data_IF_216028985072
#
_entry.id   IF_216028985072
#
_cell.length_a   1.000
_cell.length_b   1.000
_cell.length_c   1.000
_cell.angle_alpha   90.00
_cell.angle_beta   90.00
_cell.angle_gamma   90.00
#
_symmetry.space_group_name_H-M   'P 1'
#
loop_
_entity.id
_entity.type
_entity.pdbx_description
1 polymer ?
#
# COMPACT_ATOMS: atom_id res chain seq x y z
N UNK A 1 -13.66 15.60 -2.40
CA UNK A 1 -14.61 13.89 -3.14
C UNK A 1 -13.84 13.03 -2.49
N UNK A 2 -12.77 13.07 -2.95
CA UNK A 2 -11.79 11.83 -2.86
C UNK A 2 -11.86 10.85 -4.40
N UNK A 3 -13.10 11.09 -4.86
CA UNK A 3 -13.45 10.40 -6.34
C UNK A 3 -12.10 10.66 -7.24
N UNK A 4 -11.40 9.88 -7.68
CA UNK A 4 -10.49 10.19 -8.91
C UNK A 4 -11.51 9.77 -10.40
N UNK A 5 -11.92 11.07 -10.92
CA UNK A 5 -12.10 10.60 -12.23
C UNK A 5 -11.39 9.77 -13.28
N UNK A 6 -11.96 9.11 -14.35
CA UNK A 6 -11.12 8.80 -15.17
C UNK A 6 -10.48 9.47 -15.92
N UNK A 7 -11.55 10.49 -16.67
CA UNK A 7 -10.43 11.54 -17.49
C UNK A 7 -11.51 12.96 -17.54
N UNK A 8 -10.73 13.55 -18.15
CA UNK A 8 -11.74 14.79 -18.71
C UNK A 8 -11.04 15.76 -20.17
N UNK A 9 -11.83 15.99 -20.91
CA UNK A 9 -11.54 16.97 -22.28
C UNK A 9 -11.15 18.35 -21.43
N UNK A 10 -9.66 18.52 -22.25
CA UNK A 10 -9.42 19.87 -22.40
C UNK A 10 -9.82 21.07 -23.07
N UNK A 11 -11.06 21.65 -23.05
CA UNK A 11 -11.74 22.87 -24.02
C UNK A 11 -11.56 24.57 -23.31
N UNK A 12 -11.32 25.22 -24.34
CA UNK A 12 -11.32 26.64 -24.10
C UNK A 12 -10.72 26.94 -22.78
N UNK A 13 -9.44 26.08 -22.63
CA UNK A 13 -8.06 26.67 -21.50
C UNK A 13 -8.86 26.40 -19.99
N UNK A 14 -9.96 25.22 -20.05
CA UNK A 14 -10.31 24.45 -19.04
C UNK A 14 -10.81 23.14 -19.28
N UNK A 15 -10.85 22.57 -18.24
CA UNK A 15 -11.36 20.98 -18.32
C UNK A 15 -12.82 21.10 -18.32
N UNK A 16 -13.68 19.99 -19.32
CA UNK A 16 -14.80 19.80 -19.55
C UNK A 16 -14.68 18.39 -19.90
N UNK A 17 -16.03 17.83 -19.86
CA UNK A 17 -16.97 16.21 -20.04
C UNK A 17 -15.98 15.68 -19.35
N UNK A 18 -16.22 15.62 -18.56
CA UNK A 18 -15.76 14.76 -16.86
C UNK A 18 -16.18 13.60 -17.30
N UNK A 19 -15.53 12.47 -17.15
CA UNK A 19 -15.99 11.19 -16.89
C UNK A 19 -15.52 10.42 -15.41
N UNK A 20 -16.56 10.38 -14.89
CA UNK A 20 -17.01 10.09 -13.81
C UNK A 20 -16.80 8.95 -13.27
N UNK A 21 -16.22 7.96 -14.02
CA UNK A 21 -16.06 6.63 -13.96
C UNK A 21 -14.97 6.12 -12.78
N UNK A 22 -15.44 5.31 -11.62
CA UNK A 22 -14.17 5.30 -10.50
C UNK A 22 -13.82 4.04 -10.57
N UNK A 23 -12.36 3.81 -10.84
CA UNK A 23 -11.54 2.75 -10.57
C UNK A 23 -10.90 2.60 -10.06
N UNK A 24 -10.40 1.51 -8.97
CA UNK A 24 -9.51 0.90 -8.67
C UNK A 24 -8.06 1.03 -8.65
N UNK A 25 -7.82 1.51 -9.95
CA UNK A 25 -6.93 1.93 -10.94
C UNK A 25 -6.57 3.33 -10.52
N UNK A 26 -7.37 4.34 -11.00
CA UNK A 26 -7.14 5.61 -11.12
C UNK A 26 -7.36 5.39 -9.27
N UNK A 27 -8.09 5.46 -8.51
CA UNK A 27 -7.96 5.46 -6.87
C UNK A 27 -6.08 5.29 -6.58
N UNK A 28 -5.96 4.34 -7.05
CA UNK A 28 -4.72 3.64 -6.22
C UNK A 28 -3.52 4.67 -7.01
N UNK A 29 -3.34 5.26 -8.53
CA UNK A 29 -2.21 5.66 -9.31
C UNK A 29 -2.12 6.85 -8.45
N UNK A 30 -3.47 7.53 -8.33
CA UNK A 30 -3.55 9.02 -7.69
C UNK A 30 -2.83 8.78 -6.51
N UNK A 31 -3.59 8.30 -5.71
CA UNK A 31 -3.04 7.90 -3.82
C UNK A 31 -1.63 7.65 -3.79
N UNK A 32 -0.87 6.92 -4.61
CA UNK A 32 0.55 6.87 -4.62
C UNK A 32 1.08 8.05 -5.04
N UNK A 33 0.76 8.90 -6.26
CA UNK A 33 1.06 10.01 -7.00
C UNK A 33 0.76 11.21 -5.55
N UNK A 34 -0.25 10.95 -4.60
CA UNK A 34 -0.51 12.40 -3.40
C UNK A 34 0.86 11.80 -2.39
N UNK A 35 1.06 10.46 -2.34
CA UNK A 35 2.24 10.31 -1.16
C UNK A 35 3.88 10.39 -1.29
N UNK A 36 3.56 10.39 -2.41
CA UNK A 36 5.08 10.71 -3.53
C UNK A 36 5.29 12.27 -3.53
N UNK A 37 4.41 13.07 -3.80
CA UNK A 37 4.63 14.22 -3.85
C UNK A 37 4.64 14.91 -2.65
N UNK A 38 3.80 14.35 -1.37
CA UNK A 38 3.62 14.88 -0.14
C UNK A 38 5.47 14.55 0.30
N UNK A 39 5.63 13.68 0.56
CA UNK A 39 7.20 12.56 0.47
C UNK A 39 7.93 14.02 0.00
N UNK A 40 7.75 14.60 -1.20
CA UNK A 40 8.86 14.97 -1.89
C UNK A 40 9.09 16.86 -1.54
N UNK A 41 8.10 16.99 -1.57
CA UNK A 41 7.70 18.61 -1.24
C UNK A 41 6.99 19.01 0.00
N UNK A 42 6.60 18.03 1.29
CA UNK A 42 5.95 18.08 2.54
C UNK A 42 5.26 19.20 2.70
N UNK A 43 4.53 19.62 1.44
CA UNK A 43 2.75 19.92 1.02
C UNK A 43 1.63 19.31 1.96
N UNK A 44 1.24 19.53 2.75
CA UNK A 44 0.19 18.93 3.61
C UNK A 44 -1.23 18.84 2.64
N UNK A 45 -1.27 19.65 1.80
CA UNK A 45 -2.00 19.11 0.60
C UNK A 45 -2.56 18.12 0.31
N UNK A 46 -1.40 17.23 -0.51
CA UNK A 46 -1.11 16.28 -0.82
C UNK A 46 -1.55 15.00 -0.15
N UNK A 47 -1.07 15.26 1.29
CA UNK A 47 -1.47 13.70 2.33
C UNK A 47 -3.05 14.00 2.56
N UNK A 48 -3.05 15.59 2.66
CA UNK A 48 -5.31 15.39 2.45
C UNK A 48 -5.92 14.97 1.55
N UNK A 49 -5.28 15.31 0.11
CA UNK A 49 -5.56 14.55 -0.97
C UNK A 49 -5.71 13.13 -0.80
N UNK A 50 -4.38 12.49 -0.25
CA UNK A 50 -4.25 10.58 -0.61
C UNK A 50 -5.46 10.17 1.15
N UNK A 51 -5.56 11.46 2.05
CA UNK A 51 -6.97 10.95 2.98
C UNK A 51 -8.45 10.77 2.61
N UNK A 52 -8.29 11.71 1.70
CA UNK A 52 -9.69 12.06 0.67
C UNK A 52 -9.69 10.35 0.18
N UNK A 53 -8.84 10.48 -1.24
CA UNK A 53 -8.31 9.31 -2.08
C UNK A 53 -8.99 7.91 -1.15
N UNK A 54 -8.38 8.02 0.11
CA UNK A 54 -8.07 6.24 0.91
C UNK A 54 -9.55 6.39 1.26
N UNK A 55 -10.07 7.15 1.98
CA UNK A 55 -11.79 7.46 2.63
C UNK A 55 -12.63 7.15 1.54
N UNK A 56 -12.82 7.88 0.38
CA UNK A 56 -13.59 7.33 -0.43
C UNK A 56 -13.26 5.41 -0.93
N UNK A 57 -12.23 5.40 -1.22
CA UNK A 57 -12.10 4.39 -1.83
C UNK A 57 -12.56 3.19 -0.46
N UNK A 58 -12.84 3.32 0.31
CA UNK A 58 -13.03 2.17 1.58
C UNK A 58 -14.49 2.31 1.83
N UNK A 59 -15.43 3.55 1.72
CA UNK A 59 -16.39 3.71 2.07
C UNK A 59 -17.47 3.43 0.82
N UNK A 60 -16.97 4.29 -0.24
CA UNK A 60 -17.92 3.67 -1.80
C UNK A 60 -17.48 2.92 -2.59
N UNK A 61 -16.09 2.23 -2.70
CA UNK A 61 -15.54 0.81 -3.84
C UNK A 61 -15.95 -0.09 -2.99
N UNK A 62 -16.03 -0.07 -1.42
CA UNK A 62 -15.80 -1.63 -0.58
C UNK A 62 -17.45 -1.84 -0.12
N UNK A 63 -17.95 -3.20 0.09
CA UNK A 63 -19.32 -3.79 0.77
C UNK A 63 -19.04 -3.12 2.35
N UNK A 64 -20.04 -3.24 2.57
CA UNK A 64 -20.76 -3.14 4.08
C UNK A 64 -19.69 -3.71 5.01
N UNK A 65 -18.40 -4.90 4.55
CA UNK A 65 -17.77 -5.77 5.28
C UNK A 65 -16.37 -5.22 5.20
N UNK A 66 -15.99 -4.05 4.13
CA UNK A 66 -14.89 -3.40 3.73
C UNK A 66 -14.24 -4.19 2.91
N UNK A 67 -14.75 -5.15 2.15
CA UNK A 67 -13.90 -5.65 0.70
C UNK A 67 -14.23 -4.83 -0.38
N UNK A 68 -13.46 -4.49 -1.15
CA UNK A 68 -13.66 -4.30 -2.61
C UNK A 68 -14.10 -5.12 -3.83
N UNK A 69 -14.85 -4.39 -4.27
CA UNK A 69 -15.85 -4.79 -4.77
C UNK A 69 -15.34 -4.61 -6.64
N UNK A 70 -15.32 -5.08 -7.20
CA UNK A 70 -15.17 -5.19 -8.71
C UNK A 70 -15.18 -3.87 -9.01
N UNK A 71 -14.78 -3.37 -10.25
CA UNK A 71 -15.20 -1.88 -10.60
C UNK A 71 -15.97 -2.32 -11.56
N UNK A 72 -16.93 -1.56 -11.59
CA UNK A 72 -18.02 -1.16 -12.77
C UNK A 72 -17.79 -1.56 -14.03
N UNK A 73 -18.64 -2.54 -15.08
CA UNK A 73 -18.04 -2.28 -16.24
C UNK A 73 -17.15 -3.50 -16.43
N UNK A 74 -16.58 -4.27 -15.22
CA UNK A 74 -15.57 -5.43 -15.21
C UNK A 74 -15.94 -6.56 -16.06
N UNK A 75 -17.39 -6.52 -16.62
CA UNK A 75 -18.15 -7.65 -16.95
C UNK A 75 -19.37 -6.57 -17.95
N UNK A 76 -19.60 -7.25 -19.01
CA UNK A 76 -20.51 -6.72 -20.52
C UNK A 76 -21.21 -7.34 -20.00
N UNK A 77 -22.32 -6.73 -21.13
CA UNK A 77 -23.63 -7.45 -20.88
C UNK A 77 -23.89 -8.62 -21.12
N UNK A 78 -23.03 -8.85 -21.68
CA UNK A 78 -22.62 -10.87 -22.25
C UNK A 78 -22.33 -11.45 -21.40
N UNK A 79 -21.82 -10.90 -20.25
CA UNK A 79 -21.13 -11.49 -19.32
C UNK A 79 -19.55 -11.71 -19.18
N UNK A 80 -19.00 -10.81 -20.32
CA UNK A 80 -17.93 -11.13 -21.10
C UNK A 80 -16.70 -10.17 -20.29
N UNK A 81 -15.43 -10.80 -19.79
CA UNK A 81 -14.50 -9.73 -19.28
C UNK A 81 -14.08 -8.26 -19.99
N UNK A 82 -14.20 -7.12 -19.67
CA UNK A 82 -13.57 -5.81 -20.44
C UNK A 82 -11.79 -6.32 -20.08
N UNK A 83 -11.18 -6.01 -21.17
CA UNK A 83 -9.96 -5.80 -20.57
C UNK A 83 -8.94 -6.02 -19.91
N UNK A 84 -8.73 -5.33 -19.20
CA UNK A 84 -7.26 -5.50 -18.31
C UNK A 84 -7.94 -5.12 -16.72
N UNK A 85 -9.40 -4.40 -16.91
CA UNK A 85 -10.09 -3.95 -15.69
C UNK A 85 -10.31 -5.22 -14.28
N UNK A 86 -9.83 -6.80 -14.35
CA UNK A 86 -9.59 -7.47 -13.49
C UNK A 86 -8.28 -7.10 -12.51
N UNK A 87 -7.36 -6.49 -13.60
CA UNK A 87 -6.19 -6.33 -12.99
C UNK A 87 -6.10 -5.26 -11.90
N UNK A 88 -7.21 -4.10 -11.46
CA UNK A 88 -7.04 -2.90 -11.32
C UNK A 88 -6.67 -3.05 -9.93
N UNK A 89 -7.66 -3.63 -8.93
CA UNK A 89 -7.09 -4.17 -7.34
C UNK A 89 -6.10 -4.16 -7.47
N UNK A 90 -5.16 -4.89 -7.78
CA UNK A 90 -3.49 -5.12 -7.76
C UNK A 90 -3.12 -3.46 -7.76
N UNK A 91 -3.13 -3.47 -8.32
CA UNK A 91 -2.72 -1.80 -8.54
C UNK A 91 -3.07 -0.60 -7.14
N UNK A 92 -4.22 -0.57 -6.90
CA UNK A 92 -4.19 -0.20 -5.97
C UNK A 92 -4.08 -0.66 -4.65
N UNK A 93 -3.75 -1.91 -3.98
CA UNK A 93 -3.59 -2.39 -3.25
C UNK A 93 -1.82 -2.25 -2.86
N UNK A 94 -1.32 -1.94 -3.92
CA UNK A 94 0.12 -1.34 -4.19
C UNK A 94 0.44 -0.11 -3.57
N UNK A 95 -0.43 0.81 -3.89
CA UNK A 95 -0.11 2.25 -3.56
C UNK A 95 -1.05 2.49 -2.15
N UNK A 96 -1.86 1.70 -1.81
CA UNK A 96 -2.50 1.56 -0.23
C UNK A 96 -1.42 1.26 0.83
N UNK A 97 -0.56 -0.06 0.45
CA UNK A 97 0.40 -0.10 1.47
C UNK A 97 1.51 0.78 1.10
N UNK A 98 1.73 2.20 0.43
CA UNK A 98 2.76 3.22 0.38
C UNK A 98 2.17 4.00 1.37
N UNK A 99 0.56 4.07 1.09
CA UNK A 99 -0.22 5.50 2.22
C UNK A 99 -0.15 4.81 3.56
N UNK A 100 0.24 3.39 3.70
CA UNK A 100 0.21 3.10 4.89
C UNK A 100 1.25 3.00 5.99
N UNK A 101 2.37 3.25 4.82
CA UNK A 101 3.52 3.21 5.54
C UNK A 101 4.54 4.38 5.74
N UNK A 102 4.46 5.17 4.49
CA UNK A 102 4.78 6.78 4.11
C UNK A 102 4.26 7.47 4.73
N UNK A 103 2.86 7.43 5.38
CA UNK A 103 2.31 8.61 5.79
C UNK A 103 1.55 8.14 7.05
N UNK A 104 2.51 7.10 8.01
CA UNK A 104 1.88 6.30 8.64
C UNK A 104 0.61 6.60 9.12
N UNK A 105 -0.25 5.46 8.33
CA UNK A 105 -1.94 4.83 8.98
C UNK A 105 -2.10 3.52 8.85
N UNK A 106 -1.59 3.25 10.16
CA UNK A 106 -1.57 1.84 10.51
C UNK A 106 -2.93 1.03 10.69
N UNK A 107 -4.47 1.91 10.57
CA UNK A 107 -5.62 1.60 10.57
C UNK A 107 -5.77 0.88 9.53
N UNK A 108 -5.21 1.48 8.13
CA UNK A 108 -5.15 0.72 6.97
C UNK A 108 -5.04 -0.97 6.99
N UNK A 109 -3.99 -1.27 7.71
CA UNK A 109 -3.28 -2.78 7.97
C UNK A 109 -4.30 -3.50 8.25
N UNK A 110 -5.22 -3.97 8.85
CA UNK A 110 -6.43 -4.96 9.45
C UNK A 110 -7.47 -4.30 8.03
N UNK A 111 -7.62 -3.10 7.54
CA UNK A 111 -8.38 -3.14 5.97
C UNK A 111 -7.87 -3.65 5.17
N UNK A 112 -6.65 -3.66 4.57
CA UNK A 112 -5.79 -4.37 3.70
C UNK A 112 -5.29 -6.20 3.92
N UNK A 113 -5.60 -6.30 5.02
CA UNK A 113 -5.49 -7.62 5.48
C UNK A 113 -7.15 -8.26 5.49
N UNK A 114 -8.39 -7.71 5.92
CA UNK A 114 -9.72 -8.30 5.49
C UNK A 114 -9.46 -8.50 4.11
N UNK A 115 -8.97 -7.66 3.12
CA UNK A 115 -8.95 -7.62 1.74
C UNK A 115 -8.67 -9.11 1.18
N UNK A 116 -6.89 -9.17 2.15
CA UNK A 116 -6.07 -10.42 1.34
C UNK A 116 -6.88 -11.83 1.74
N UNK A 117 -7.28 -11.73 3.16
CA UNK A 117 -8.21 -12.78 3.84
C UNK A 117 -9.36 -13.36 3.14
N UNK A 118 -10.09 -12.28 2.54
CA UNK A 118 -11.07 -12.59 1.88
C UNK A 118 -10.98 -13.37 0.34
N UNK A 119 -9.79 -12.81 -0.37
CA UNK A 119 -9.30 -13.29 -1.73
C UNK A 119 -8.95 -14.85 -1.21
N UNK A 120 -8.35 -14.67 0.13
CA UNK A 120 -7.52 -16.36 0.25
C UNK A 120 -8.64 -17.19 0.44
N UNK A 121 -9.65 -16.19 0.85
CA UNK A 121 -10.57 -17.76 1.41
C UNK A 121 -11.70 -18.28 0.33
N UNK A 122 -11.25 -17.45 -0.82
CA UNK A 122 -12.56 -17.97 -2.30
C UNK A 122 -11.65 -18.39 -3.16
N UNK A 123 -10.11 -18.98 -3.06
CA UNK A 123 -9.37 -19.50 -3.62
C UNK A 123 -10.13 -21.09 -4.07
N UNK A 124 -10.41 -21.71 -4.40
CA UNK A 124 -10.05 -23.20 -5.33
C UNK A 124 -9.71 -23.98 -5.04
N UNK A 125 -9.66 -25.25 -5.10
CA UNK A 125 -8.78 -26.12 -4.55
C UNK A 125 -7.73 -26.22 -4.91
N UNK A 126 -6.64 -25.78 -6.15
CA UNK A 126 -5.51 -25.29 -6.82
C UNK A 126 -5.03 -24.07 -6.30
N UNK A 127 -5.56 -23.41 -5.23
CA UNK A 127 -5.42 -22.07 -4.40
C UNK A 127 -5.58 -21.07 -5.38
N UNK A 128 -6.39 -20.94 -6.50
CA UNK A 128 -6.50 -20.13 -7.50
C UNK A 128 -7.69 -19.08 -6.84
N UNK A 129 -7.34 -17.72 -7.03
CA UNK A 129 -8.45 -16.32 -6.90
C UNK A 129 -9.07 -15.89 -8.23
N UNK A 130 -10.60 -15.61 -7.99
CA UNK A 130 -10.53 -14.67 -9.22
C UNK A 130 -10.41 -13.67 -8.58
N UNK A 131 -10.71 -12.12 -9.59
CA UNK A 131 -10.83 -10.89 -9.08
C UNK A 131 -11.56 -10.22 -8.62
N UNK A 132 -12.77 -11.14 -8.58
CA UNK A 132 -14.22 -10.70 -7.50
C UNK A 132 -14.35 -11.76 -6.42
N UNK A 133 -13.27 -11.16 -5.14
CA UNK A 133 -12.78 -11.36 -3.98
C UNK A 133 -14.08 -12.01 -3.19
N UNK A 134 -15.58 -11.48 -3.25
CA UNK A 134 -16.58 -11.83 -2.77
C UNK A 134 -17.13 -12.86 -3.48
N UNK A 135 -16.42 -13.48 -4.48
CA UNK A 135 -17.15 -14.96 -5.18
C UNK A 135 -16.03 -16.16 -4.75
N UNK A 136 -16.65 -17.19 -4.60
CA UNK A 136 -16.21 -18.33 -4.52
C UNK A 136 -15.35 -18.43 -5.95
N UNK A 137 -14.44 -18.73 -6.05
CA UNK A 137 -13.78 -19.07 -7.38
C UNK A 137 -14.01 -20.73 -7.80
N UNK A 138 -14.33 -21.23 -8.96
CA UNK A 138 -14.88 -22.17 -9.42
C UNK A 138 -13.37 -23.51 -9.32
N UNK A 139 -13.86 -24.52 -9.19
CA UNK A 139 -12.80 -25.54 -9.71
C UNK A 139 -12.07 -25.62 -10.53
N UNK A 140 -13.00 -25.31 -11.31
CA UNK A 140 -12.11 -25.52 -13.17
C UNK A 140 -11.39 -23.97 -13.50
N UNK A 141 -10.64 -23.76 -12.74
CA UNK A 141 -10.22 -22.38 -12.63
C UNK A 141 -8.84 -22.31 -14.38
N UNK A 142 -9.20 -21.89 -15.18
CA UNK A 142 -8.36 -22.16 -16.42
C UNK A 142 -7.69 -20.19 -16.97
N UNK A 143 -6.54 -19.86 -16.51
CA UNK A 143 -6.05 -18.56 -16.78
C UNK A 143 -5.79 -18.65 -18.50
N UNK A 144 -6.23 -19.55 -19.67
CA UNK A 144 -5.88 -19.51 -20.71
C UNK A 144 -6.97 -19.13 -21.67
N UNK A 145 -8.06 -18.92 -21.02
CA UNK A 145 -9.73 -18.59 -21.92
C UNK A 145 -9.49 -16.86 -21.84
N UNK A 146 -9.82 -16.52 -23.18
CA UNK A 146 -9.97 -15.20 -23.33
C UNK A 146 -11.65 -14.83 -22.24
N UNK A 147 -10.79 -14.30 -21.52
CA UNK A 147 -12.54 -13.15 -20.14
C UNK A 147 -13.63 -13.12 -21.27
N UNK A 148 -14.22 -14.46 -20.34
CA UNK A 148 -15.51 -15.22 -20.41
C UNK A 148 -16.22 -15.03 -19.51
N UNK A 149 -15.69 -14.75 -17.79
CA UNK A 149 -16.28 -14.59 -17.09
C UNK A 149 -15.15 -14.43 -15.74
N UNK A 150 -15.44 -13.91 -14.28
CA UNK A 150 -14.47 -13.85 -13.23
C UNK A 150 -13.87 -15.24 -13.21
N UNK A 151 -14.51 -16.39 -13.45
CA UNK A 151 -13.78 -17.46 -13.08
C UNK A 151 -12.57 -17.73 -14.09
N UNK A 152 -12.61 -17.19 -14.85
CA UNK A 152 -11.57 -17.20 -15.76
C UNK A 152 -10.59 -16.17 -16.34
N UNK A 153 -10.09 -14.89 -15.36
CA UNK A 153 -9.92 -14.04 -15.63
C UNK A 153 -7.98 -14.49 -15.40
N UNK A 154 -7.37 -13.65 -16.14
CA UNK A 154 -5.91 -14.10 -16.14
C UNK A 154 -5.22 -13.07 -15.04
N UNK A 155 -6.42 -12.12 -14.72
CA UNK A 155 -5.30 -11.03 -13.76
C UNK A 155 -6.10 -11.61 -11.66
N UNK A 156 -7.03 -12.23 -12.03
CA UNK A 156 -7.63 -12.70 -10.71
C UNK A 156 -6.06 -13.09 -9.54
N UNK A 157 -5.47 -14.42 -10.01
CA UNK A 157 -4.12 -14.12 -9.17
C UNK A 157 -3.59 -13.69 -9.05
N UNK A 158 -3.07 -12.53 -9.86
CA UNK A 158 -1.82 -11.39 -9.49
C UNK A 158 -2.78 -10.20 -8.65
N UNK A 159 -4.17 -10.12 -8.46
CA UNK A 159 -4.57 -9.65 -7.48
C UNK A 159 -4.60 -9.68 -5.98
N UNK A 160 -5.11 -10.84 -5.64
CA UNK A 160 -5.14 -11.72 -5.04
C UNK A 160 -3.40 -11.69 -4.17
N UNK A 161 -2.34 -12.13 -5.14
CA UNK A 161 -0.97 -12.24 -4.19
C UNK A 161 -0.55 -10.69 -4.03
N UNK A 162 -1.04 -9.60 -4.83
CA UNK A 162 -0.87 -7.87 -5.15
C UNK A 162 -1.17 -7.68 -3.47
N UNK A 163 -2.69 -8.37 -2.93
CA UNK A 163 -3.12 -8.23 -1.79
C UNK A 163 -2.62 -8.91 -0.76
N UNK A 164 -2.25 -9.86 -1.05
CA UNK A 164 -1.57 -10.42 0.12
C UNK A 164 -0.04 -9.90 0.26
N UNK A 165 0.47 -9.90 -0.19
CA UNK A 165 2.16 -9.33 -0.03
C UNK A 165 1.74 -7.97 0.36
N UNK A 166 0.87 -6.83 -0.11
CA UNK A 166 0.84 -5.39 0.25
C UNK A 166 0.50 -5.39 1.55
N UNK A 167 -0.44 -6.19 1.83
CA UNK A 167 -0.91 -6.33 3.26
C UNK A 167 0.39 -6.73 4.56
N UNK A 168 1.63 -7.35 3.78
CA UNK A 168 2.38 -7.54 5.15
C UNK A 168 3.15 -6.75 5.29
N UNK A 169 2.88 -6.10 7.11
CA UNK A 169 3.78 -5.71 7.71
C UNK A 169 4.66 -5.62 8.11
N UNK A 170 5.52 -6.57 8.06
CA UNK A 170 6.64 -7.72 8.92
C UNK A 170 5.83 -8.12 9.76
N UNK A 171 6.34 -9.40 10.46
CA UNK A 171 5.99 -9.83 11.30
C UNK A 171 5.58 -9.42 12.94
N UNK A 172 4.90 -8.75 13.43
CA UNK A 172 4.19 -8.56 13.98
C UNK A 172 4.56 -9.63 15.61
N UNK A 173 4.81 -10.33 15.34
CA UNK A 173 5.02 -11.58 16.31
C UNK A 173 6.28 -11.96 16.63
N UNK A 174 7.40 -11.58 15.75
CA UNK A 174 8.61 -11.53 15.80
C UNK A 174 9.21 -10.39 17.01
N UNK A 175 9.75 -10.60 18.25
CA UNK A 175 10.11 -9.75 18.74
C UNK A 175 11.80 -9.28 18.26
N UNK A 176 12.04 -7.76 18.05
CA UNK A 176 13.03 -7.50 17.30
C UNK A 176 14.05 -6.69 19.06
N UNK A 177 14.81 -8.48 19.24
CA UNK A 177 15.84 -7.64 20.81
C UNK A 177 16.70 -6.25 20.91
N UNK A 178 16.43 -5.26 21.25
CA UNK A 178 17.11 -4.27 21.18
C UNK A 178 18.31 -4.21 22.03
N UNK A 179 18.51 -5.77 22.57
CA UNK A 179 20.08 -5.87 22.98
C UNK A 179 21.10 -6.33 21.92
N UNK A 180 20.49 -6.82 20.86
CA UNK A 180 21.54 -7.75 20.09
C UNK A 180 21.60 -6.79 18.63
N UNK A 181 20.87 -5.87 18.46
CA UNK A 181 21.29 -4.94 17.50
C UNK A 181 20.05 -4.89 16.37
N UNK A 182 19.23 -3.94 16.11
CA UNK A 182 18.11 -3.93 14.87
C UNK A 182 18.79 -3.59 14.18
N UNK A 183 18.68 -4.25 12.81
CA UNK A 183 19.37 -3.61 11.44
C UNK A 183 18.30 -2.52 10.91
N UNK A 184 19.07 -1.64 10.32
CA UNK A 184 18.31 -0.38 9.90
C UNK A 184 16.86 -0.82 8.84
N UNK A 185 17.14 -1.71 7.99
CA UNK A 185 16.46 -2.12 7.26
C UNK A 185 15.70 -3.06 7.18
N UNK A 186 15.63 -3.53 8.84
CA UNK A 186 14.39 -4.48 9.51
C UNK A 186 13.31 -3.21 9.78
N UNK A 187 12.73 -2.19 9.57
CA UNK A 187 11.67 -1.54 10.26
C UNK A 187 10.51 -1.67 9.51
N UNK A 188 9.31 -1.77 9.96
CA UNK A 188 8.02 -1.94 9.60
C UNK A 188 7.43 -0.74 8.95
N UNK A 189 7.69 0.54 8.96
CA UNK A 189 7.20 1.35 8.41
C UNK A 189 8.26 2.40 8.06
N UNK A 190 8.31 3.44 7.42
CA UNK A 190 9.09 4.35 6.44
C UNK A 190 8.50 5.63 6.54
N UNK A 191 8.93 6.78 6.12
CA UNK A 191 9.00 8.03 5.37
C UNK A 191 9.99 8.52 4.65
N UNK A 192 10.31 8.84 3.62
CA UNK A 192 11.40 9.62 3.11
C UNK A 192 12.84 9.14 3.02
N UNK A 193 13.03 8.26 3.44
CA UNK A 193 13.93 6.97 3.13
C UNK A 193 13.95 6.10 2.02
N UNK A 194 15.14 5.51 1.74
CA UNK A 194 15.15 4.50 0.69
C UNK A 194 16.52 3.79 1.05
N UNK A 195 16.44 2.39 1.07
CA UNK A 195 17.79 1.43 1.00
C UNK A 195 18.55 1.94 -0.19
N UNK A 196 19.58 2.06 0.09
CA UNK A 196 21.12 1.99 -0.76
C UNK A 196 21.70 0.76 -0.15
N UNK A 197 22.24 -0.08 -1.68
CA UNK A 197 23.78 -1.31 -1.36
C UNK A 197 24.90 0.12 -1.56
N UNK A 198 25.49 -0.16 -0.33
CA UNK A 198 27.34 0.03 -0.30
C UNK A 198 28.23 -0.74 -0.73
N UNK A 199 28.82 -0.22 -1.77
CA UNK A 199 29.95 -1.25 -1.74
C UNK A 199 30.81 -1.86 -0.84
N UNK A 200 30.80 -3.00 -0.56
CA UNK A 200 31.63 -3.87 0.98
C UNK A 200 31.10 -3.88 2.10
N UNK A 201 29.45 -2.95 2.24
CA UNK A 201 28.55 -3.19 2.95
C UNK A 201 27.64 -4.95 3.10
N UNK A 202 27.91 -5.47 3.69
CA UNK A 202 26.84 -6.83 3.26
C UNK A 202 25.03 -6.91 3.46
N UNK A 203 24.84 -5.39 4.12
CA UNK A 203 23.46 -5.47 4.57
C UNK A 203 23.29 -4.23 4.14
N UNK A 204 22.17 -3.93 3.34
CA UNK A 204 21.64 -2.74 2.76
C UNK A 204 22.00 -1.75 3.81
N UNK A 205 22.01 0.03 3.69
CA UNK A 205 22.36 0.93 4.42
C UNK A 205 21.25 1.66 4.32
N UNK A 206 20.16 2.64 5.31
CA UNK A 206 19.33 3.81 5.07
C UNK A 206 19.91 5.00 4.60
N UNK A 207 19.32 5.85 3.44
CA UNK A 207 19.68 7.15 3.54
C UNK A 207 17.91 7.94 3.37
N UNK A 208 18.74 9.10 3.98
CA UNK A 208 17.84 9.53 3.86
C UNK A 208 17.71 11.02 2.51
N UNK A 209 16.59 10.87 2.28
CA UNK A 209 16.30 12.39 1.24
C UNK A 209 16.57 13.53 2.04
N UNK A 210 17.15 14.51 1.31
CA UNK A 210 17.18 15.76 2.41
C UNK A 210 15.71 16.60 2.26
N UNK A 211 15.19 16.61 0.82
CA UNK A 211 13.87 16.96 0.70
C UNK A 211 12.76 16.76 1.87
N UNK A 212 13.01 15.90 2.29
CA UNK A 212 11.74 15.08 3.09
C UNK A 212 11.95 16.38 4.56
N UNK A 213 11.05 16.76 5.02
CA UNK A 213 10.92 17.46 6.72
C UNK A 213 9.96 16.49 7.55
N UNK A 214 11.34 15.68 7.62
CA UNK A 214 11.17 14.54 8.55
C UNK A 214 11.02 13.35 8.37
N UNK A 215 12.12 12.57 7.68
CA UNK A 215 12.31 11.01 7.19
C UNK A 215 12.18 10.19 8.53
N UNK A 216 11.53 9.12 8.69
CA UNK A 216 11.55 8.12 9.58
C UNK A 216 11.88 6.51 9.46
N UNK A 217 12.33 6.35 10.04
CA UNK A 217 11.89 4.70 10.12
C UNK A 217 10.88 4.05 11.33
N UNK A 218 10.09 3.22 11.23
CA UNK A 218 9.68 2.95 12.54
C UNK A 218 9.44 1.19 12.66
N UNK A 219 9.60 0.86 13.99
CA UNK A 219 10.00 -0.30 14.52
C UNK A 219 9.13 -1.05 15.31
N UNK A 220 8.53 -2.19 14.95
CA UNK A 220 6.93 -2.37 16.26
C UNK A 220 7.87 -4.04 16.76
N UNK A 221 7.31 -4.04 18.19
CA UNK A 221 7.78 -5.62 18.88
C UNK A 221 9.53 -4.72 19.58
N UNK A 222 9.45 -3.81 19.38
CA UNK A 222 11.29 -3.36 20.29
C UNK A 222 11.09 -4.02 21.71
N UNK A 223 11.72 -5.05 21.93
CA UNK A 223 11.71 -5.55 22.99
C UNK A 223 13.00 -5.28 23.48
N UNK A 224 12.91 -4.21 25.18
CA UNK A 224 13.87 -3.64 25.34
C UNK A 224 14.08 -4.57 27.05
N UNK A 225 13.97 -5.92 26.86
CA UNK A 225 13.95 -6.55 28.40
C UNK A 225 12.82 -6.25 29.58
N UNK A 226 13.47 -6.59 30.88
CA UNK A 226 12.65 -6.43 32.17
C UNK A 226 13.03 -5.40 32.47
N UNK A 227 14.54 -4.63 31.97
CA UNK A 227 15.67 -3.55 32.20
C UNK A 227 15.47 -2.24 31.44
N UNK A 228 15.14 -1.38 32.16
CA UNK A 228 15.10 -0.01 31.66
C UNK A 228 16.62 0.08 30.93
N UNK A 229 16.36 0.32 29.57
CA UNK A 229 17.47 1.04 28.02
C UNK A 229 18.20 2.36 29.00
N UNK A 230 19.77 2.14 29.34
CA UNK A 230 20.53 3.53 29.37
C UNK A 230 20.32 4.71 28.54
N UNK A 231 20.82 4.01 27.33
CA UNK A 231 21.03 4.93 26.18
C UNK A 231 20.77 3.64 24.69
N UNK A 232 20.87 4.38 24.10
CA UNK A 232 20.85 4.10 22.40
C UNK A 232 22.35 4.32 21.49
N UNK A 233 22.56 3.00 20.63
CA UNK A 233 23.56 3.39 19.94
C UNK A 233 23.23 2.99 18.64
N UNK A 234 23.95 4.03 17.81
CA UNK A 234 23.44 3.97 16.25
C UNK A 234 24.80 4.55 15.60
N UNK A 235 24.56 2.59 14.44
CA UNK A 235 25.67 2.67 13.35
C UNK A 235 24.93 4.33 12.11
N UNK A 236 25.70 4.93 12.56
CA UNK A 236 25.22 6.21 11.31
C UNK A 236 26.25 6.11 10.47
N UNK A 237 26.37 6.37 9.31
CA UNK A 237 26.98 7.46 8.05
C UNK A 237 26.61 8.48 8.30
N UNK A 238 27.11 10.31 8.68
CA UNK A 238 26.54 11.27 8.52
C UNK A 238 26.85 11.80 7.04
N UNK A 239 26.25 12.30 6.28
CA UNK A 239 26.74 12.88 4.93
C UNK A 239 26.45 14.56 5.16
N UNK A 240 26.60 15.31 6.20
CA UNK A 240 26.46 16.38 6.56
C UNK A 240 26.62 16.50 8.12
N UNK A 241 27.13 17.60 8.76
CA UNK A 241 27.45 17.97 9.58
C UNK A 241 26.12 18.28 10.72
N UNK A 242 26.00 17.71 11.66
CA UNK A 242 24.92 18.64 12.57
C UNK A 242 23.69 17.57 12.52
N UNK A 243 24.07 16.98 11.83
CA UNK A 243 22.77 15.79 11.77
C UNK A 243 22.13 15.37 12.68
N UNK A 244 21.06 14.61 12.87
CA UNK A 244 20.42 14.36 14.20
C UNK A 244 19.19 13.22 13.99
N UNK A 245 19.29 12.60 15.22
CA UNK A 245 18.63 11.43 15.05
C UNK A 245 17.68 11.65 15.95
N UNK A 246 16.51 11.64 16.41
CA UNK A 246 15.08 12.11 17.39
C UNK A 246 14.82 10.64 17.40
N UNK A 247 14.04 10.03 18.61
CA UNK A 247 13.90 8.83 18.87
C UNK A 247 12.26 9.02 19.49
N UNK A 248 11.25 8.49 19.19
CA UNK A 248 9.82 8.66 19.14
C UNK A 248 9.29 7.07 20.07
N UNK A 249 9.00 7.41 20.97
CA UNK A 249 7.66 6.20 21.09
C UNK A 249 6.34 6.17 20.29
N UNK A 250 6.23 5.25 20.10
CA UNK A 250 4.08 4.83 19.80
C UNK A 250 4.10 5.67 18.55
N UNK A 251 4.47 6.86 18.07
CA UNK A 251 4.38 7.23 16.96
C UNK A 251 5.64 8.11 15.93
N UNK A 252 5.24 8.66 15.14
CA UNK A 252 6.32 9.75 15.02
C UNK A 252 6.60 10.70 15.62
N UNK A 253 5.16 11.55 15.96
CA UNK A 253 4.80 12.34 16.35
C UNK A 253 4.29 11.93 18.05
N UNK A 254 4.76 11.25 18.69
CA UNK A 254 4.82 10.60 19.87
C UNK A 254 6.24 11.72 21.05
N UNK A 255 5.86 11.06 21.95
CA UNK A 255 6.81 11.97 22.98
C UNK A 255 8.82 10.89 22.88
#
# INVERSE_FOLDING_TARGET
TGQVYDSFTWQKGAPSNYNTWASTYNQGTFLGTAVMLYNHYGDEQYKEDAQMIMKYTREQMCNEFGVIKVCQGVVDDQGKLVGDLPGFKGILMRYVRRFMVDLYQPDCAEWMAINAFQAYNNRNSDGVSCTAWLTKTVEEYTTYVPFTNYNKDPFGPSTAVSAAFNSYIGDKTVRKDAFRGIEAENFDYLKGIYTLSVDGVDSPVMGGDNMAAAAYTGYHNVDFGPYYAKSLEFRVLPQRPNSKIEVYLDSPDGE
#
